data_IF_677775775745
#
_entry.id   IF_677775775745
#
_cell.length_a   1.000
_cell.length_b   1.000
_cell.length_c   1.000
_cell.angle_alpha   90.00
_cell.angle_beta   90.00
_cell.angle_gamma   90.00
#
_symmetry.space_group_name_H-M   'P 1'
#
loop_
_entity.id
_entity.type
_entity.pdbx_description
1 polymer ?
#
# COMPACT_ATOMS: atom_id res chain seq x y z
N UNK A 1 18.22 6.75 -17.27
CA UNK A 1 17.13 5.05 -17.86
C UNK A 1 16.57 5.09 -17.33
N UNK A 2 16.45 4.61 -15.94
CA UNK A 2 15.66 4.17 -14.32
C UNK A 2 14.33 4.52 -14.26
N UNK A 3 13.99 5.75 -14.16
CA UNK A 3 12.75 6.68 -14.37
C UNK A 3 12.03 6.27 -15.11
N UNK A 4 12.42 6.14 -16.18
CA UNK A 4 11.65 5.52 -17.50
C UNK A 4 11.03 4.18 -17.15
N UNK A 5 11.53 3.30 -16.46
CA UNK A 5 10.98 1.71 -16.60
C UNK A 5 10.17 2.21 -15.08
N UNK A 6 10.42 3.11 -14.20
CA UNK A 6 9.83 3.06 -12.74
C UNK A 6 8.41 3.15 -13.20
N UNK A 7 8.35 4.81 -14.52
CA UNK A 7 7.29 5.24 -15.13
C UNK A 7 6.20 4.17 -15.67
N UNK A 8 6.95 3.16 -15.95
CA UNK A 8 6.49 2.31 -17.08
C UNK A 8 5.55 1.36 -16.24
N UNK A 9 6.31 0.69 -15.24
CA UNK A 9 5.39 -0.31 -14.32
C UNK A 9 4.05 0.25 -13.66
N UNK A 10 4.07 1.90 -13.35
CA UNK A 10 3.35 2.60 -12.49
C UNK A 10 1.81 2.84 -13.75
N UNK A 11 2.55 3.03 -15.16
CA UNK A 11 1.45 3.01 -15.75
C UNK A 11 1.05 1.41 -16.17
N UNK A 12 1.26 0.64 -16.15
CA UNK A 12 0.31 -0.61 -16.28
C UNK A 12 0.16 -1.00 -15.28
N UNK A 13 -0.39 -0.07 -13.73
CA UNK A 13 -1.50 -0.82 -13.03
C UNK A 13 -3.09 -0.02 -13.49
N UNK A 14 -2.77 1.15 -14.68
CA UNK A 14 -3.80 1.95 -14.86
C UNK A 14 -5.39 0.77 -15.69
N UNK A 15 -5.54 -0.38 -15.70
CA UNK A 15 -6.40 -1.45 -16.20
C UNK A 15 -7.43 -1.35 -15.66
N UNK A 16 -7.79 -0.67 -14.45
CA UNK A 16 -9.65 -0.66 -13.85
C UNK A 16 -9.23 0.74 -13.95
N UNK A 17 -11.01 1.11 -15.11
CA UNK A 17 -11.33 2.73 -15.38
C UNK A 17 -11.20 2.97 -13.77
N UNK A 18 -11.55 4.17 -13.17
CA UNK A 18 -11.56 4.97 -12.25
C UNK A 18 -12.81 4.81 -12.40
N UNK A 19 -13.82 4.20 -12.19
CA UNK A 19 -15.41 4.36 -11.97
C UNK A 19 -16.07 5.06 -10.68
N UNK A 20 -15.53 6.28 -10.60
CA UNK A 20 -15.94 7.36 -9.70
C UNK A 20 -16.82 8.04 -10.23
N UNK A 21 -18.38 7.78 -10.48
CA UNK A 21 -19.78 8.71 -10.71
C UNK A 21 -20.10 9.02 -9.89
N UNK A 22 -19.86 10.69 -9.59
CA UNK A 22 -20.23 11.91 -8.72
C UNK A 22 -20.34 11.59 -7.29
N UNK A 23 -19.76 10.31 -6.82
CA UNK A 23 -19.45 10.33 -5.47
C UNK A 23 -18.40 11.03 -4.76
N UNK A 24 -18.99 11.42 -3.46
CA UNK A 24 -17.78 12.12 -2.60
C UNK A 24 -16.83 11.23 -2.27
N UNK A 25 -15.23 10.75 -2.94
CA UNK A 25 -14.68 10.12 -3.08
C UNK A 25 -13.57 9.64 -1.28
N UNK A 26 -14.60 9.59 -0.58
CA UNK A 26 -14.03 9.43 1.05
C UNK A 26 -13.00 8.06 0.92
N UNK A 27 -11.90 8.59 1.03
CA UNK A 27 -10.63 8.10 1.35
C UNK A 27 -10.23 8.18 2.85
N UNK A 28 -10.17 6.57 3.65
CA UNK A 28 -9.91 6.82 5.57
C UNK A 28 -8.55 6.21 5.16
N UNK A 29 -8.10 7.21 6.11
CA UNK A 29 -6.77 6.41 6.65
C UNK A 29 -6.74 5.52 7.70
N UNK A 30 -6.12 4.44 7.96
CA UNK A 30 -6.50 3.43 9.06
C UNK A 30 -5.05 2.48 9.83
N UNK A 31 -5.15 2.48 11.05
CA UNK A 31 -4.36 1.43 11.52
C UNK A 31 -4.34 0.29 11.33
N UNK A 32 -2.90 -0.92 11.13
CA UNK A 32 -3.53 -1.81 11.05
C UNK A 32 -3.87 -2.71 12.26
N UNK A 33 -3.64 -1.90 13.47
CA UNK A 33 -4.19 -2.38 14.72
C UNK A 33 -5.53 -2.34 14.96
N UNK A 34 -6.15 -1.26 14.28
CA UNK A 34 -7.97 -1.00 14.11
C UNK A 34 -8.39 -1.63 13.28
N UNK A 35 -7.83 -2.53 11.84
CA UNK A 35 -7.94 -3.23 11.49
C UNK A 35 -8.41 -4.76 12.18
N UNK A 36 -7.37 -4.66 12.33
CA UNK A 36 -7.40 -6.12 13.63
C UNK A 36 -8.57 -6.23 14.57
N UNK A 37 -8.49 -4.93 15.01
CA UNK A 37 -9.97 -5.29 16.53
C UNK A 37 -11.26 -5.03 16.06
N UNK A 38 -11.53 -4.02 15.27
CA UNK A 38 -12.76 -3.45 15.13
C UNK A 38 -13.24 -4.91 14.82
N UNK A 39 -15.00 -4.60 14.58
CA UNK A 39 -15.82 -5.71 14.14
C UNK A 39 -16.20 -5.82 12.71
N UNK A 40 -16.87 -6.77 12.22
CA UNK A 40 -17.51 -6.57 10.84
C UNK A 40 -18.48 -5.63 10.24
N UNK A 41 -19.23 -5.41 11.58
CA UNK A 41 -20.18 -4.44 11.85
C UNK A 41 -19.64 -2.87 11.89
N UNK A 42 -18.55 -2.54 12.29
CA UNK A 42 -18.35 -1.08 12.04
C UNK A 42 -17.69 -1.14 10.84
N UNK A 43 -17.05 -1.91 10.44
CA UNK A 43 -16.09 -1.94 8.91
C UNK A 43 -17.27 -1.52 7.53
N UNK A 44 -18.77 -2.16 7.91
CA UNK A 44 -19.78 -2.24 6.59
C UNK A 44 -19.91 -0.71 6.90
N UNK A 45 -20.46 0.06 7.92
CA UNK A 45 -20.40 1.21 7.94
C UNK A 45 -19.62 2.20 7.61
N UNK A 46 -18.30 1.49 8.04
CA UNK A 46 -17.41 2.52 7.10
C UNK A 46 -17.23 2.43 5.61
N UNK A 47 -17.24 1.41 5.36
CA UNK A 47 -17.21 0.62 4.04
C UNK A 47 -18.37 1.45 3.06
N UNK A 48 -19.98 1.19 3.77
CA UNK A 48 -20.89 1.52 2.93
C UNK A 48 -20.79 3.24 2.47
N UNK A 49 -19.73 4.12 3.20
CA UNK A 49 -19.40 5.38 2.58
C UNK A 49 -18.04 5.83 2.05
N UNK A 50 -17.36 4.70 2.28
CA UNK A 50 -16.01 4.75 1.37
C UNK A 50 -15.87 4.03 0.78
N UNK A 51 -14.59 4.26 -0.91
CA UNK A 51 -14.58 3.62 -1.83
C UNK A 51 -12.75 2.92 -1.69
N UNK A 52 -11.95 3.86 -0.88
CA UNK A 52 -10.71 3.60 -0.61
C UNK A 52 -10.87 3.48 1.11
N UNK A 53 -9.64 2.68 1.50
CA UNK A 53 -8.97 2.10 2.44
C UNK A 53 -7.04 2.51 2.06
N UNK A 54 -6.74 3.15 2.80
CA UNK A 54 -5.25 3.44 2.93
C UNK A 54 -5.20 3.20 4.36
N UNK A 55 -4.12 2.02 4.70
CA UNK A 55 -4.12 1.21 6.33
C UNK A 55 -2.31 0.86 6.41
N UNK A 56 -2.53 1.46 7.43
CA UNK A 56 -0.76 1.34 7.76
C UNK A 56 -0.32 -0.35 7.90
N UNK A 57 0.84 -0.55 8.18
CA UNK A 57 1.72 -1.84 8.97
C UNK A 57 2.18 -2.97 8.03
N UNK A 58 2.64 -2.01 6.54
CA UNK A 58 3.94 -1.79 5.59
C UNK A 58 5.06 -1.24 5.93
N UNK A 59 6.03 -1.80 6.15
CA UNK A 59 7.48 -1.13 6.01
C UNK A 59 8.46 -1.47 5.01
N UNK A 60 9.16 -0.85 4.47
CA UNK A 60 10.97 -1.09 3.84
C UNK A 60 11.85 -0.35 4.83
N UNK A 61 12.33 -1.50 4.96
CA UNK A 61 13.74 -1.68 5.82
C UNK A 61 14.82 -0.75 5.08
N UNK A 62 16.02 -0.01 5.38
CA UNK A 62 17.18 0.24 5.17
C UNK A 62 17.45 -0.55 4.06
N UNK A 63 18.09 -1.78 4.11
CA UNK A 63 18.29 -3.30 3.47
C UNK A 63 17.36 -3.19 1.92
N UNK A 64 16.16 -2.93 2.14
CA UNK A 64 15.56 -2.60 0.98
C UNK A 64 14.37 -4.14 1.35
N UNK A 65 14.83 -4.54 2.16
CA UNK A 65 13.60 -5.54 2.91
C UNK A 65 12.23 -5.15 3.11
N UNK A 66 11.26 -5.77 2.64
CA UNK A 66 10.11 -5.63 2.85
C UNK A 66 9.35 -6.36 4.21
N UNK A 67 8.61 -5.65 5.68
CA UNK A 67 7.88 -6.01 6.41
C UNK A 67 6.10 -5.49 6.10
N UNK A 68 5.35 -6.29 6.15
CA UNK A 68 3.87 -6.23 6.53
C UNK A 68 3.20 -6.83 7.27
N UNK A 69 2.30 -6.21 7.70
CA UNK A 69 1.15 -7.11 8.50
C UNK A 69 -0.12 -7.64 7.27
N UNK A 70 -0.42 -8.77 7.81
CA UNK A 70 -1.64 -9.72 6.94
C UNK A 70 -3.17 -8.41 7.71
N UNK A 71 -3.67 -8.81 6.59
CA UNK A 71 -5.14 -8.52 7.03
C UNK A 71 -6.15 -9.49 7.16
N UNK A 72 -7.07 -9.33 8.14
CA UNK A 72 -7.95 -10.41 8.47
C UNK A 72 -8.67 -11.05 7.27
N UNK A 73 -8.84 -12.33 6.98
CA UNK A 73 -9.30 -13.27 5.87
C UNK A 73 -10.53 -12.00 5.76
N UNK A 74 -11.74 -11.81 7.02
CA UNK A 74 -12.96 -11.48 7.30
C UNK A 74 -12.93 -10.06 6.49
N UNK A 75 -11.78 -9.35 7.30
CA UNK A 75 -11.82 -7.69 6.43
C UNK A 75 -11.64 -7.77 4.96
N UNK A 76 -11.19 -8.74 4.50
CA UNK A 76 -10.59 -9.17 3.09
C UNK A 76 -11.36 -9.36 2.27
N UNK A 77 -12.56 -10.45 2.71
CA UNK A 77 -14.15 -10.71 2.51
C UNK A 77 -14.94 -9.33 1.90
N UNK A 78 -15.12 -9.25 3.06
CA UNK A 78 -15.99 -7.45 3.32
C UNK A 78 -15.29 -6.80 2.13
N UNK A 79 -14.10 -5.79 2.46
CA UNK A 79 -13.73 -5.15 1.21
C UNK A 79 -14.00 -5.58 -0.16
N UNK A 80 -13.67 -7.13 -0.69
CA UNK A 80 -14.03 -7.07 -1.39
C UNK A 80 -15.64 -7.27 -1.98
N UNK A 81 -16.48 -7.44 -1.19
CA UNK A 81 -18.08 -7.01 -1.18
C UNK A 81 -18.81 -6.07 -1.16
N UNK A 82 -18.29 -4.72 -0.51
CA UNK A 82 -17.86 -3.49 -0.87
C UNK A 82 -17.35 -2.99 -1.86
N UNK A 83 -16.61 -3.43 -2.78
CA UNK A 83 -15.67 -2.80 -4.18
C UNK A 83 -14.28 -1.81 -3.51
N UNK A 84 -14.37 -2.24 -2.24
CA UNK A 84 -13.24 -0.70 -1.64
C UNK A 84 -11.47 -1.44 -1.89
N UNK A 85 -11.47 -0.32 -3.01
CA UNK A 85 -9.51 -0.04 -3.00
C UNK A 85 -9.08 -0.62 -1.40
N UNK A 86 -8.59 -1.35 -1.44
CA UNK A 86 -7.00 -1.24 -0.10
C UNK A 86 -5.58 -0.99 -0.51
N UNK A 87 -5.45 -0.22 0.45
CA UNK A 87 -3.96 0.33 -0.26
C UNK A 87 -2.99 0.08 0.97
N UNK A 88 -1.95 -0.39 1.09
CA UNK A 88 -0.91 -0.26 2.18
C UNK A 88 -0.04 1.12 1.91
N UNK A 89 -0.48 2.09 3.37
CA UNK A 89 0.65 2.79 3.59
C UNK A 89 2.22 2.20 4.12
N UNK A 90 3.07 2.10 2.57
CA UNK A 90 4.62 2.24 3.17
C UNK A 90 5.42 3.10 3.78
N UNK A 91 5.51 2.57 4.83
CA UNK A 91 6.39 3.19 5.41
C UNK A 91 8.08 3.14 5.00
N UNK A 92 9.15 3.80 5.59
CA UNK A 92 10.38 3.57 5.22
C UNK A 92 11.14 3.58 6.60
N UNK A 93 11.91 2.96 6.80
CA UNK A 93 13.23 3.20 7.75
C UNK A 93 14.61 3.37 8.11
N UNK A 94 14.83 4.68 8.32
CA UNK A 94 16.50 4.90 7.70
C UNK A 94 16.65 4.51 9.14
N UNK A 95 18.42 4.52 9.65
CA UNK A 95 19.37 4.14 10.34
C UNK A 95 20.70 4.82 10.05
N UNK A 96 21.01 5.30 10.64
CA UNK A 96 22.60 6.28 10.56
C UNK A 96 22.36 6.71 9.29
N UNK A 97 21.63 7.41 8.81
CA UNK A 97 21.96 7.73 7.06
C UNK A 97 21.62 6.61 6.30
N UNK A 98 21.60 5.59 6.09
CA UNK A 98 21.36 4.50 5.71
C UNK A 98 19.50 4.33 5.36
N UNK A 99 19.35 4.06 3.99
CA UNK A 99 18.07 4.18 3.33
C UNK A 99 18.23 3.46 2.13
N UNK A 100 16.74 2.54 2.37
CA UNK A 100 16.93 1.68 1.08
C UNK A 100 17.26 2.71 -0.19
N UNK A 101 17.24 3.79 -0.47
CA UNK A 101 17.32 4.88 -1.50
C UNK A 101 19.10 4.80 -1.65
N UNK A 102 19.63 4.73 -0.63
CA UNK A 102 21.12 4.75 -0.79
C UNK A 102 22.02 4.27 -2.08
N UNK A 103 21.24 3.13 -2.19
CA UNK A 103 22.08 2.34 -3.57
C UNK A 103 20.77 2.26 -4.53
N UNK A 104 21.60 1.41 -5.60
CA UNK A 104 20.93 0.60 -6.63
C UNK A 104 20.37 -0.56 -6.39
N UNK A 105 21.32 -1.08 -5.81
CA UNK A 105 21.17 -2.49 -4.80
C UNK A 105 20.51 -2.89 -4.42
N UNK A 106 20.00 -1.78 -3.44
CA UNK A 106 18.79 -1.92 -2.01
C UNK A 106 17.66 -1.44 -2.68
N UNK A 107 17.78 -0.38 -3.66
CA UNK A 107 16.57 -0.11 -4.32
C UNK A 107 15.92 -1.41 -5.07
N UNK A 108 16.60 -1.89 -5.97
CA UNK A 108 16.67 -3.42 -6.88
C UNK A 108 15.79 -4.49 -5.70
N UNK A 109 16.32 -4.69 -4.57
CA UNK A 109 16.09 -5.37 -3.79
C UNK A 109 14.31 -5.39 -3.07
N UNK A 110 14.23 -3.60 -2.79
CA UNK A 110 12.72 -2.82 -2.15
C UNK A 110 11.69 -3.30 -3.46
N UNK A 111 12.35 -2.93 -4.44
CA UNK A 111 11.06 -3.09 -5.63
C UNK A 111 11.17 -4.46 -5.81
N UNK A 112 11.83 -5.69 -5.87
CA UNK A 112 11.42 -6.88 -6.24
C UNK A 112 10.45 -7.46 -4.98
N UNK A 113 10.61 -6.90 -3.70
CA UNK A 113 9.94 -7.76 -2.57
C UNK A 113 8.93 -7.15 -2.53
N UNK A 114 8.38 -5.60 -3.21
CA UNK A 114 6.83 -4.90 -3.74
C UNK A 114 6.07 -5.32 -4.60
N UNK A 115 7.16 -5.93 -5.74
CA UNK A 115 6.15 -7.11 -6.51
C UNK A 115 5.68 -8.15 -6.25
N UNK A 116 7.05 -8.99 -5.66
CA UNK A 116 6.27 -10.25 -4.74
C UNK A 116 5.16 -9.87 -4.26
N UNK A 117 4.86 -8.80 -3.30
CA UNK A 117 3.76 -8.44 -2.31
C UNK A 117 2.55 -8.49 -3.05
N UNK A 118 2.80 -8.16 -4.11
CA UNK A 118 1.54 -7.39 -5.20
C UNK A 118 1.11 -9.19 -5.47
N UNK A 119 1.96 -9.50 -6.42
CA UNK A 119 1.68 -10.88 -7.01
C UNK A 119 1.21 -11.87 -5.82
N UNK A 120 1.07 -12.28 -4.48
CA UNK A 120 1.09 -12.68 -3.28
C UNK A 120 -0.39 -12.14 -2.92
N UNK A 121 -0.66 -10.88 -3.22
CA UNK A 121 -1.52 -10.03 -2.61
C UNK A 121 -2.97 -9.83 -3.93
N UNK A 122 -3.18 -10.66 -4.45
CA UNK A 122 -4.07 -9.45 -5.61
C UNK A 122 -5.48 -8.92 -5.28
N UNK A 123 -5.76 -8.62 -4.15
CA UNK A 123 -6.23 -8.37 -3.31
C UNK A 123 -6.47 -6.21 -2.91
N UNK A 124 -4.89 -6.25 -3.10
CA UNK A 124 -4.33 -4.69 -2.85
C UNK A 124 -4.46 -4.35 -3.95
N UNK A 125 -5.03 -2.93 -4.40
CA UNK A 125 -5.65 -2.30 -5.71
C UNK A 125 -3.96 -0.70 -6.24
N UNK A 126 -3.03 -0.90 -5.24
CA UNK A 126 -2.33 -0.06 -5.30
C UNK A 126 -1.22 0.40 -4.18
N UNK A 127 -0.11 1.34 -4.06
CA UNK A 127 0.64 1.38 -3.14
C UNK A 127 0.69 2.90 -2.63
N UNK A 128 0.57 3.52 -1.69
CA UNK A 128 1.04 5.26 -1.16
C UNK A 128 1.94 4.42 -0.37
N UNK A 129 3.32 5.37 -1.38
CA UNK A 129 4.17 5.59 -0.19
C UNK A 129 4.81 6.60 0.36
N UNK A 130 4.88 6.68 1.86
CA UNK A 130 4.98 7.61 2.52
C UNK A 130 6.60 7.39 3.02
N UNK A 131 7.30 8.06 2.20
CA UNK A 131 8.99 8.09 2.54
C UNK A 131 9.32 9.27 2.93
N UNK A 132 9.62 9.09 4.38
CA UNK A 132 10.16 9.81 5.11
C UNK A 132 11.97 10.41 4.79
N UNK A 133 12.69 11.08 5.35
CA UNK A 133 14.27 11.32 5.41
C UNK A 133 15.11 11.07 4.04
N UNK A 134 14.79 11.52 3.05
CA UNK A 134 15.86 11.34 1.80
C UNK A 134 16.86 11.82 1.86
N UNK A 135 18.23 10.87 1.61
CA UNK A 135 19.12 10.57 1.82
C UNK A 135 19.39 12.83 0.72
N UNK A 136 20.05 13.19 1.46
CA UNK A 136 21.37 14.60 0.37
C UNK A 136 21.90 14.09 -0.33
N UNK A 137 21.27 15.12 -1.75
CA UNK A 137 22.05 15.02 -2.82
C UNK A 137 23.07 15.08 -2.99
#
# INVERSE_FOLDING_TARGET
>A
MNILKILTVFSLFVGNSLWGTNLPFYWNYVLITSIKKQSSSYWSDIFSKSHTICYTGAVILSNGYFKFSLLPKNFIKLSKNYKIRLIPLITTVSKNDSSFLSSDVTMKIAIENLINFLKQNPEIAGLHFDIEFLPKS
#
